data_IF_684091796585
#
_entry.id   IF_684091796585
#
_cell.length_a   1.000
_cell.length_b   1.000
_cell.length_c   1.000
_cell.angle_alpha   90.00
_cell.angle_beta   90.00
_cell.angle_gamma   90.00
#
_symmetry.space_group_name_H-M   'P 1'
#
loop_
_entity.id
_entity.type
_entity.pdbx_description
1 polymer ?
#
# COMPACT_ATOMS: atom_id res chain seq x y z
N UNK A 1 23.40 -1.72 4.17
CA UNK A 1 22.58 -0.52 4.66
C UNK A 1 21.39 -1.69 4.89
N UNK A 2 21.46 -2.18 6.37
CA UNK A 2 19.84 -3.26 6.60
C UNK A 2 18.44 -1.72 6.47
N UNK A 3 17.75 -2.33 5.19
CA UNK A 3 16.22 -1.87 5.23
C UNK A 3 15.70 -2.74 6.40
N UNK A 4 15.69 -2.16 7.15
CA UNK A 4 14.29 -2.67 8.46
C UNK A 4 13.19 -2.01 7.61
N UNK A 5 12.23 -2.87 7.02
CA UNK A 5 11.04 -2.59 6.63
C UNK A 5 10.24 -2.66 7.87
N UNK A 6 10.01 -1.56 8.79
CA UNK A 6 8.99 -1.40 9.69
C UNK A 6 7.63 -1.87 9.45
N UNK A 7 6.92 -3.43 9.67
CA UNK A 7 5.41 -3.52 9.03
C UNK A 7 4.55 -2.82 9.75
N UNK A 8 5.11 -2.21 11.03
CA UNK A 8 4.42 -2.13 12.35
C UNK A 8 4.00 -0.05 10.97
N UNK A 9 4.75 0.13 10.26
CA UNK A 9 3.75 1.11 9.03
C UNK A 9 3.02 0.81 8.47
N UNK A 10 3.19 -0.52 8.22
CA UNK A 10 1.73 -0.78 7.62
C UNK A 10 0.85 -1.04 7.61
N UNK A 11 0.10 -0.57 8.96
CA UNK A 11 -0.82 -0.23 10.00
C UNK A 11 -1.61 0.58 9.68
N UNK A 12 -0.78 2.01 9.14
CA UNK A 12 -1.23 3.21 9.28
C UNK A 12 -2.25 3.41 8.11
N UNK A 13 -3.67 3.12 8.71
CA UNK A 13 -4.89 3.91 7.53
C UNK A 13 -4.82 4.98 6.72
N UNK A 14 -3.83 5.91 7.12
CA UNK A 14 -3.96 7.09 6.00
C UNK A 14 -2.72 6.35 4.68
N UNK A 15 -1.06 5.56 4.78
CA UNK A 15 -0.55 4.66 4.47
C UNK A 15 -1.37 3.80 3.06
N UNK A 16 -2.76 3.30 3.77
CA UNK A 16 -3.05 2.46 3.18
C UNK A 16 -3.76 3.09 2.14
N UNK A 17 -4.49 3.97 2.88
CA UNK A 17 -5.74 4.55 1.77
C UNK A 17 -4.54 5.27 0.74
N UNK A 18 -3.38 5.63 0.62
CA UNK A 18 -2.46 6.29 -0.54
C UNK A 18 -2.43 5.03 -1.49
N UNK A 19 -1.89 4.13 -0.52
CA UNK A 19 -1.68 2.86 -1.38
C UNK A 19 -2.54 3.00 -2.73
N UNK A 20 -4.19 2.77 -2.23
CA UNK A 20 -5.20 2.32 -2.46
C UNK A 20 -5.35 3.29 -3.52
N UNK A 21 -4.91 4.64 -3.28
CA UNK A 21 -5.48 5.60 -4.54
C UNK A 21 -4.63 5.64 -5.81
N UNK A 22 -3.64 5.24 -5.20
CA UNK A 22 -2.29 5.17 -6.38
C UNK A 22 -2.90 3.69 -7.01
N UNK A 23 -3.46 2.86 -6.70
CA UNK A 23 -3.64 1.51 -7.71
C UNK A 23 -5.20 2.07 -8.32
N UNK A 24 -5.67 3.08 -8.34
CA UNK A 24 -6.57 3.68 -9.15
C UNK A 24 -8.46 3.39 -8.41
N UNK A 25 -7.91 3.00 -7.03
CA UNK A 25 -9.02 3.11 -6.40
C UNK A 25 -9.93 4.48 -5.93
N UNK A 26 -11.32 5.02 -6.13
CA UNK A 26 -11.41 6.54 -5.52
C UNK A 26 -11.87 6.45 -4.22
N UNK A 27 -11.95 7.92 -3.65
CA UNK A 27 -11.74 8.26 -2.11
C UNK A 27 -13.10 7.35 -1.43
N UNK A 28 -14.41 7.49 -2.16
CA UNK A 28 -15.32 6.59 -1.42
C UNK A 28 -15.53 5.20 -1.14
N UNK A 29 -14.55 4.57 -2.14
CA UNK A 29 -14.33 3.36 -2.29
C UNK A 29 -13.39 2.42 -1.39
N UNK A 30 -12.20 3.45 -0.86
CA UNK A 30 -11.25 3.46 -0.34
C UNK A 30 -11.63 3.65 1.06
N UNK A 31 -12.41 4.98 1.09
CA UNK A 31 -13.52 5.08 2.55
C UNK A 31 -14.23 3.49 3.15
N UNK A 32 -15.08 3.06 2.50
CA UNK A 32 -15.79 1.76 2.63
C UNK A 32 -14.85 0.53 2.77
N UNK A 33 -13.62 0.62 2.36
CA UNK A 33 -12.34 -0.52 1.94
C UNK A 33 -12.15 -0.37 3.92
N UNK A 34 -11.64 0.66 4.17
CA UNK A 34 -11.26 1.29 5.51
C UNK A 34 -11.92 1.66 6.60
N UNK A 35 -13.18 0.96 6.55
CA UNK A 35 -14.12 1.45 7.71
C UNK A 35 -14.34 3.01 7.98
N UNK A 36 -13.69 3.59 7.00
CA UNK A 36 -13.49 5.24 7.57
C UNK A 36 -14.50 6.40 6.83
N UNK A 37 -14.73 7.35 7.54
CA UNK A 37 -15.47 8.42 6.98
C UNK A 37 -15.00 9.20 5.31
N UNK A 38 -15.52 8.96 4.67
CA UNK A 38 -15.15 9.92 3.22
C UNK A 38 -14.61 11.55 3.76
N UNK A 39 -14.85 12.08 4.37
CA UNK A 39 -13.99 13.59 4.57
C UNK A 39 -12.68 13.32 5.35
N UNK A 40 -12.35 12.32 5.88
CA UNK A 40 -10.99 11.69 6.98
C UNK A 40 -10.47 11.57 5.47
N UNK A 41 -10.99 10.76 4.67
CA UNK A 41 -9.46 10.22 3.41
C UNK A 41 -9.62 11.63 2.59
N UNK A 42 -10.32 12.47 1.92
CA UNK A 42 -10.28 13.28 1.71
C UNK A 42 -9.14 14.30 2.33
N UNK A 43 -9.13 14.30 3.15
CA UNK A 43 -8.27 15.42 4.28
C UNK A 43 -6.94 15.00 4.27
N UNK A 44 -6.59 13.41 4.03
CA UNK A 44 -5.70 12.77 3.94
C UNK A 44 -5.39 13.05 2.43
N UNK A 45 -5.73 13.11 1.49
CA UNK A 45 -5.88 13.19 0.07
C UNK A 45 -5.33 14.48 -0.13
N UNK A 46 -5.80 15.83 0.35
CA UNK A 46 -5.50 17.33 0.43
C UNK A 46 -4.05 17.45 1.60
N UNK A 47 -4.04 17.04 2.20
CA UNK A 47 -2.65 17.06 3.20
C UNK A 47 -1.15 16.54 2.59
N UNK A 48 -1.50 15.74 2.07
CA UNK A 48 -0.46 14.42 1.60
C UNK A 48 0.13 14.73 -0.13
N UNK A 49 -1.27 15.91 -0.78
CA UNK A 49 -0.97 16.17 -2.09
C UNK A 49 -0.93 14.99 -3.10
N UNK A 50 -1.83 14.10 -2.91
CA UNK A 50 -1.62 12.49 -3.48
C UNK A 50 -1.96 12.55 -5.12
N UNK A 51 -2.90 14.02 -5.56
CA UNK A 51 -2.53 14.38 -6.92
C UNK A 51 -1.25 14.82 -8.09
N UNK A 52 -0.71 15.11 -6.72
CA UNK A 52 0.56 16.33 -6.98
C UNK A 52 1.75 14.96 -6.96
N UNK A 53 1.37 13.76 -6.77
CA UNK A 53 2.81 12.80 -6.35
C UNK A 53 2.85 12.21 -8.34
N UNK A 54 3.89 12.32 -9.05
CA UNK A 54 4.39 11.86 -9.58
C UNK A 54 4.43 10.22 -9.82
N UNK A 55 3.94 9.89 -11.03
CA UNK A 55 3.86 8.15 -11.65
C UNK A 55 5.14 7.75 -11.01
N UNK A 56 6.38 8.29 -11.34
CA UNK A 56 7.38 7.03 -11.18
C UNK A 56 7.38 6.74 -9.64
N UNK A 57 7.04 7.38 -8.48
CA UNK A 57 7.45 6.77 -7.70
C UNK A 57 6.26 5.17 -7.15
N UNK A 58 5.19 5.38 -7.97
CA UNK A 58 4.30 4.17 -7.78
C UNK A 58 4.71 3.32 -8.48
N UNK A 59 6.03 2.83 -9.40
CA UNK A 59 6.70 1.63 -9.91
C UNK A 59 7.15 0.58 -8.99
N UNK A 60 7.60 1.69 -8.07
CA UNK A 60 8.69 0.77 -6.85
C UNK A 60 8.36 -0.32 -5.87
N UNK A 61 6.68 0.64 -5.36
CA UNK A 61 6.25 -0.16 -4.55
C UNK A 61 5.25 -1.50 -5.44
N UNK A 62 5.31 -1.26 -6.57
CA UNK A 62 4.40 -2.27 -7.29
C UNK A 62 5.07 -3.65 -7.69
N UNK A 63 6.63 -3.16 -7.33
CA UNK A 63 8.05 -4.19 -7.70
C UNK A 63 8.22 -5.06 -6.41
N UNK A 64 8.38 -4.17 -5.28
CA UNK A 64 8.28 -4.42 -3.84
C UNK A 64 7.17 -5.59 -3.50
N UNK A 65 5.95 -5.51 -4.11
CA UNK A 65 4.88 -6.32 -3.62
C UNK A 65 4.74 -7.82 -4.20
N UNK A 66 5.38 -7.97 -5.09
CA UNK A 66 5.97 -9.20 -5.79
C UNK A 66 6.83 -10.30 -5.78
N UNK A 67 8.09 -9.28 -5.09
CA UNK A 67 9.29 -9.76 -4.67
C UNK A 67 9.22 -10.19 -3.16
N UNK A 68 8.29 -10.93 -2.74
CA UNK A 68 8.07 -11.97 -1.68
C UNK A 68 7.69 -13.07 -2.93
N UNK A 69 8.44 -13.94 -3.00
CA UNK A 69 8.15 -15.12 -3.27
C UNK A 69 8.31 -15.85 -2.41
N UNK A 70 6.65 -16.24 -1.73
CA UNK A 70 6.82 -17.47 -0.84
C UNK A 70 7.12 -18.78 -2.05
N UNK A 71 8.34 -18.95 -1.65
CA UNK A 71 9.27 -19.98 -2.08
C UNK A 71 10.31 -20.83 -0.86
N UNK A 72 9.37 -20.78 0.65
CA UNK A 72 9.73 -21.73 1.95
C UNK A 72 8.24 -22.50 2.10
N UNK A 73 8.00 -23.26 0.94
CA UNK A 73 7.34 -24.58 1.16
C UNK A 73 7.50 -25.63 -0.13
N UNK A 74 9.30 -25.83 0.01
CA UNK A 74 9.31 -27.23 -0.88
C UNK A 74 8.95 -28.46 -0.01
N UNK A 75 7.64 -28.90 -0.16
CA UNK A 75 7.26 -29.79 0.41
C UNK A 75 8.18 -31.39 0.23
N UNK A 76 8.15 -31.93 0.88
CA UNK A 76 8.86 -33.93 0.91
C UNK A 76 8.45 -33.60 -0.76
N UNK A 77 9.92 -34.28 -1.16
CA UNK A 77 9.98 -35.19 -2.02
C UNK A 77 11.38 -35.25 -2.30
N UNK A 78 11.82 -36.31 -1.33
CA UNK A 78 13.12 -37.46 -1.67
C UNK A 78 13.23 -37.83 -0.29
N UNK A 79 12.25 -39.34 -0.34
CA UNK A 79 13.06 -40.93 -0.78
C UNK A 79 14.18 -40.70 0.00
#
# INVERSE_FOLDING_TARGET
MTITTDTTLLHDPRRQAALLYWQGFSVPQIAAMLQMKRPTVQSWKQRDGWDSVAPISRVEMSLEARLTPAHHQTAENRR
#
